data_IF_708022169983
#
_entry.id   IF_708022169983
#
_cell.length_a   1.000
_cell.length_b   1.000
_cell.length_c   1.000
_cell.angle_alpha   90.00
_cell.angle_beta   90.00
_cell.angle_gamma   90.00
#
_symmetry.space_group_name_H-M   'P 1'
#
loop_
_entity.id
_entity.type
_entity.pdbx_description
1 polymer ?
#
# COMPACT_ATOMS: atom_id res chain seq x y z
N UNK A 1 26.75 -0.04 10.51
CA UNK A 1 28.18 -1.14 10.89
C UNK A 1 27.69 -1.38 12.44
N UNK A 2 28.45 -2.84 12.39
CA UNK A 2 28.06 -3.45 14.13
C UNK A 2 29.10 -3.27 14.86
N UNK A 3 28.69 -2.08 16.22
CA UNK A 3 29.50 -2.51 16.85
C UNK A 3 28.75 -2.78 18.16
N UNK A 4 29.53 -4.31 18.56
CA UNK A 4 29.30 -5.72 19.80
C UNK A 4 28.06 -5.97 19.42
N UNK A 5 26.54 -5.83 20.15
CA UNK A 5 25.41 -6.48 19.92
C UNK A 5 24.24 -5.07 18.91
N UNK A 6 24.44 -3.92 18.82
CA UNK A 6 24.02 -2.91 18.08
C UNK A 6 24.62 -2.35 16.57
N UNK A 7 23.41 -2.24 16.24
CA UNK A 7 23.72 -1.38 14.62
C UNK A 7 23.46 -0.15 14.95
N UNK A 8 24.87 0.45 14.07
CA UNK A 8 24.81 1.85 14.10
C UNK A 8 24.44 2.11 12.77
N UNK A 9 24.33 3.33 12.36
CA UNK A 9 23.89 3.84 11.02
C UNK A 9 24.80 5.55 10.68
N UNK A 10 25.49 5.38 10.17
CA UNK A 10 26.06 6.67 9.98
C UNK A 10 25.48 7.65 9.29
N UNK A 11 25.13 8.97 9.80
CA UNK A 11 24.42 9.72 9.70
C UNK A 11 25.25 11.41 9.56
N UNK A 12 25.53 11.52 8.38
CA UNK A 12 26.61 12.72 8.19
C UNK A 12 27.90 12.43 9.14
N UNK A 13 28.09 13.14 10.18
CA UNK A 13 29.45 12.78 10.89
C UNK A 13 29.18 12.36 12.19
N UNK A 14 28.04 11.71 12.39
CA UNK A 14 27.72 11.22 13.63
C UNK A 14 26.86 9.54 13.30
N UNK A 15 27.27 8.95 14.45
CA UNK A 15 27.20 7.72 14.44
C UNK A 15 25.57 7.56 15.05
N UNK A 16 24.81 6.79 14.56
CA UNK A 16 23.39 6.76 15.42
C UNK A 16 22.94 5.58 15.52
N UNK A 17 22.57 5.00 16.73
CA UNK A 17 22.47 3.85 16.94
C UNK A 17 20.99 3.55 16.21
N UNK A 18 21.26 2.33 15.29
CA UNK A 18 19.40 1.67 14.54
C UNK A 18 18.83 0.57 14.83
N UNK A 19 17.45 0.78 14.94
CA UNK A 19 16.58 -0.25 15.68
C UNK A 19 16.47 -1.01 13.97
N UNK A 20 16.17 -2.35 14.22
CA UNK A 20 15.72 -3.21 12.88
C UNK A 20 14.12 -3.34 12.35
N UNK A 21 13.25 -2.68 13.21
CA UNK A 21 12.57 -1.83 13.15
C UNK A 21 12.13 -1.16 12.63
N UNK A 22 12.45 0.24 12.52
CA UNK A 22 13.14 1.48 11.66
C UNK A 22 12.17 1.26 10.46
N UNK A 23 11.22 1.72 9.78
CA UNK A 23 10.39 2.28 8.37
C UNK A 23 10.76 3.88 8.34
N UNK A 24 11.67 3.96 7.32
CA UNK A 24 11.51 5.24 6.54
C UNK A 24 10.49 5.39 5.69
N UNK A 25 9.66 6.34 5.91
CA UNK A 25 8.70 7.01 4.34
C UNK A 25 9.50 8.71 4.15
N UNK A 26 9.63 8.81 3.07
CA UNK A 26 9.52 9.63 2.31
C UNK A 26 8.17 10.60 1.44
N UNK A 27 7.91 11.70 1.32
CA UNK A 27 6.89 11.58 0.32
C UNK A 27 7.02 13.10 0.11
N UNK A 28 6.57 13.64 -1.05
CA UNK A 28 6.76 14.69 -1.71
C UNK A 28 5.16 15.38 -2.60
N UNK A 29 4.94 16.01 -2.32
CA UNK A 29 3.90 17.22 -3.15
C UNK A 29 4.48 17.41 -4.80
N UNK A 30 5.42 17.18 -5.27
CA UNK A 30 5.90 17.87 -6.12
C UNK A 30 5.58 16.82 -7.26
N UNK A 31 4.70 16.91 -8.33
CA UNK A 31 4.49 16.55 -9.06
C UNK A 31 4.85 16.09 -10.43
N UNK A 32 5.29 14.63 -11.14
CA UNK A 32 6.37 13.93 -11.47
C UNK A 32 7.89 14.78 -11.64
N UNK A 33 8.17 14.75 -9.57
CA UNK A 33 9.57 15.06 -9.80
C UNK A 33 10.82 13.83 -10.92
N UNK A 34 11.95 14.38 -10.81
CA UNK A 34 12.74 13.62 -11.72
C UNK A 34 13.74 13.27 -11.05
N UNK A 35 13.70 11.72 -10.33
CA UNK A 35 14.92 11.10 -10.15
C UNK A 35 15.69 10.69 -10.73
N UNK A 36 17.04 10.85 -10.81
CA UNK A 36 17.74 10.05 -11.26
C UNK A 36 17.29 7.97 -11.08
N UNK A 37 18.00 7.76 -12.05
CA UNK A 37 18.28 6.07 -11.75
C UNK A 37 18.21 5.39 -10.21
N UNK A 38 19.54 5.80 -10.04
CA UNK A 38 19.76 5.96 -8.35
C UNK A 38 18.90 5.58 -7.17
N UNK A 39 18.39 6.52 -7.33
CA UNK A 39 17.35 6.92 -6.15
C UNK A 39 16.62 5.76 -6.49
N UNK A 40 15.49 5.67 -8.19
CA UNK A 40 14.93 4.88 -8.27
C UNK A 40 16.08 3.24 -8.10
N UNK A 41 16.73 2.97 -8.19
CA UNK A 41 16.76 1.36 -8.08
C UNK A 41 16.94 1.29 -6.63
N UNK A 42 17.32 2.56 -5.42
CA UNK A 42 17.55 2.28 -4.27
C UNK A 42 16.13 2.41 -3.32
N UNK A 43 14.98 3.07 -3.60
CA UNK A 43 13.69 3.23 -3.40
C UNK A 43 12.55 2.64 -3.95
N UNK A 44 11.80 2.38 -3.40
CA UNK A 44 10.68 2.21 -3.95
C UNK A 44 9.39 2.94 -4.48
N UNK A 45 9.65 4.05 -5.42
CA UNK A 45 9.07 5.02 -6.03
C UNK A 45 6.95 4.40 -6.11
N UNK A 46 6.08 4.87 -5.32
CA UNK A 46 4.80 4.60 -5.16
C UNK A 46 4.16 6.32 -5.85
N UNK A 47 3.39 6.28 -6.68
CA UNK A 47 2.75 7.53 -7.40
C UNK A 47 1.42 7.04 -7.08
N UNK A 48 1.04 8.33 -6.38
CA UNK A 48 -0.13 8.72 -5.80
C UNK A 48 -1.29 9.82 -7.04
N UNK A 49 -0.63 10.08 -8.15
CA UNK A 49 -1.11 11.60 -8.25
C UNK A 49 -2.88 10.46 -8.80
N UNK A 50 -3.54 11.32 -8.46
CA UNK A 50 -4.91 11.14 -8.96
C UNK A 50 -5.18 11.07 -10.37
N UNK A 51 -5.56 10.21 -10.94
CA UNK A 51 -5.84 10.01 -12.58
C UNK A 51 -7.27 10.74 -12.97
N UNK A 52 -7.20 11.47 -13.94
CA UNK A 52 -8.47 11.57 -13.97
C UNK A 52 -9.57 10.61 -14.15
N UNK A 53 -9.61 9.24 -14.45
CA UNK A 53 -10.68 8.38 -14.42
C UNK A 53 -10.53 8.05 -13.43
N UNK A 54 -9.06 8.00 -12.19
CA UNK A 54 -9.89 7.49 -10.76
C UNK A 54 -11.04 8.46 -9.83
N UNK A 55 -10.45 9.93 -10.71
CA UNK A 55 -11.32 11.42 -10.10
C UNK A 55 -12.97 11.02 -10.30
N UNK A 56 -13.72 10.61 -11.96
CA UNK A 56 -14.40 10.59 -12.44
C UNK A 56 -14.68 9.31 -11.87
N UNK A 57 -14.36 8.06 -11.53
CA UNK A 57 -15.27 7.01 -10.55
C UNK A 57 -15.27 7.48 -9.04
N UNK A 58 -14.27 8.13 -9.11
CA UNK A 58 -14.92 9.01 -6.94
C UNK A 58 -15.73 10.27 -7.33
N UNK A 59 -15.83 10.62 -8.03
CA UNK A 59 -17.16 11.52 -8.08
C UNK A 59 -18.41 10.62 -9.03
N UNK A 60 -18.32 9.82 -9.49
CA UNK A 60 -19.63 8.98 -9.77
C UNK A 60 -19.90 7.97 -8.05
N UNK A 61 -19.14 7.73 -7.31
CA UNK A 61 -19.39 7.04 -7.02
C UNK A 61 -20.30 8.10 -5.65
N UNK A 62 -19.56 9.12 -4.91
CA UNK A 62 -20.13 10.28 -4.75
C UNK A 62 -21.82 10.21 -4.85
N UNK A 63 -21.53 10.85 -6.42
CA UNK A 63 -23.16 10.69 -6.64
C UNK A 63 -23.78 9.84 -6.65
N UNK A 64 -23.31 8.54 -7.04
CA UNK A 64 -24.48 6.99 -6.50
C UNK A 64 -24.94 6.86 -5.07
N UNK A 65 -24.19 7.52 -4.48
CA UNK A 65 -24.20 7.14 -2.43
C UNK A 65 -25.73 8.29 -3.07
N UNK A 66 -25.66 9.51 -2.88
CA UNK A 66 -26.54 10.11 -3.01
C UNK A 66 -27.93 10.35 -3.57
N UNK A 67 -28.00 9.61 -4.77
CA UNK A 67 -29.18 9.61 -5.50
C UNK A 67 -29.34 8.34 -5.22
N UNK A 68 -28.97 7.19 -5.21
CA UNK A 68 -29.41 5.58 -5.13
C UNK A 68 -28.81 4.67 -4.13
N UNK A 69 -28.69 4.72 -2.66
CA UNK A 69 -28.00 4.84 -1.20
C UNK A 69 -28.22 2.97 -1.93
N UNK A 70 -29.46 2.56 -1.85
CA UNK A 70 -29.85 0.93 -2.09
C UNK A 70 -28.73 -0.08 -2.86
N UNK A 71 -28.34 1.32 -4.52
CA UNK A 71 -27.76 0.35 -4.99
C UNK A 71 -25.83 0.12 -3.94
N UNK A 72 -25.61 1.44 -3.61
CA UNK A 72 -24.59 1.52 -3.12
C UNK A 72 -24.51 0.21 -1.89
N UNK A 73 -25.12 -0.06 -0.92
CA UNK A 73 -25.64 -0.59 0.08
C UNK A 73 -25.31 -2.34 -0.52
N UNK A 74 -26.23 -2.48 -1.76
CA UNK A 74 -26.24 -3.85 -2.19
C UNK A 74 -24.50 -4.32 -2.92
N UNK A 75 -24.36 -2.74 -3.18
CA UNK A 75 -22.47 -3.36 -4.06
C UNK A 75 -21.98 -3.51 -2.84
N UNK A 76 -21.73 -2.39 -1.88
CA UNK A 76 -20.56 -2.93 -0.58
C UNK A 76 -20.83 -4.26 -0.17
N UNK A 77 -22.06 -4.82 0.24
CA UNK A 77 -22.41 -6.11 0.70
C UNK A 77 -21.64 -6.81 -0.24
N UNK A 78 -21.98 -6.96 -1.74
CA UNK A 78 -21.53 -7.96 -2.41
C UNK A 78 -20.22 -7.83 -2.13
N UNK A 79 -19.35 -6.89 -2.53
CA UNK A 79 -18.07 -6.55 -2.40
C UNK A 79 -17.12 -7.38 -0.56
N UNK A 80 -18.22 -7.33 0.02
CA UNK A 80 -17.90 -8.10 1.46
C UNK A 80 -18.17 -9.94 1.12
N UNK A 81 -18.75 -9.78 0.94
CA UNK A 81 -19.40 -11.41 0.07
C UNK A 81 -17.78 -12.08 -0.60
N UNK A 82 -18.05 -11.61 -1.30
CA UNK A 82 -16.88 -11.56 -2.67
C UNK A 82 -15.35 -11.89 -1.83
N UNK A 83 -15.14 -10.72 -1.09
CA UNK A 83 -13.43 -10.75 -0.33
C UNK A 83 -13.50 -11.91 0.58
N UNK A 84 -14.67 -12.31 1.58
CA UNK A 84 -14.99 -13.47 2.22
C UNK A 84 -14.62 -14.89 1.35
N UNK A 85 -15.58 -14.76 0.36
CA UNK A 85 -15.27 -16.11 -0.70
C UNK A 85 -14.10 -16.02 -0.89
N UNK A 86 -13.02 -14.70 -1.04
CA UNK A 86 -11.71 -15.44 -1.80
C UNK A 86 -10.69 -15.90 -0.68
N UNK A 87 -11.01 -15.35 0.35
CA UNK A 87 -10.54 -15.51 1.37
C UNK A 87 -10.64 -17.25 1.80
N UNK A 88 -11.70 -17.81 2.11
CA UNK A 88 -12.47 -19.57 2.10
C UNK A 88 -11.77 -20.21 1.37
N UNK A 89 -11.60 -19.98 -0.04
CA UNK A 89 -11.17 -20.30 -1.32
C UNK A 89 -9.72 -20.51 -1.12
N UNK A 90 -8.73 -19.72 -0.93
CA UNK A 90 -7.32 -19.79 -0.31
C UNK A 90 -7.39 -20.61 0.59
N UNK A 91 -8.18 -20.50 1.48
CA UNK A 91 -8.07 -21.49 3.08
C UNK A 91 -7.98 -22.70 2.48
N UNK A 92 -9.27 -23.38 1.64
CA UNK A 92 -9.50 -24.53 1.17
C UNK A 92 -8.59 -24.73 0.31
N UNK A 93 -7.50 -24.42 -0.62
CA UNK A 93 -6.53 -24.42 -1.52
C UNK A 93 -5.58 -24.84 -0.29
N UNK A 94 -5.13 -23.69 0.32
CA UNK A 94 -4.26 -23.93 1.56
C UNK A 94 -4.38 -25.68 2.07
N UNK A 95 -5.31 -25.99 2.90
CA UNK A 95 -5.62 -27.13 3.21
C UNK A 95 -5.48 -28.10 2.61
N UNK A 96 -5.94 -28.64 1.13
CA UNK A 96 -5.49 -29.41 0.16
C UNK A 96 -4.40 -30.02 0.30
N UNK A 97 -3.63 -28.99 -0.11
CA UNK A 97 -2.21 -28.54 0.11
C UNK A 97 -1.20 -29.46 1.14
N UNK A 98 -1.63 -29.10 2.37
CA UNK A 98 -1.40 -29.26 3.38
C UNK A 98 -1.38 -30.82 3.44
N UNK A 99 -2.64 -31.75 2.93
CA UNK A 99 -2.72 -32.98 3.09
C UNK A 99 -2.34 -34.07 2.20
N UNK A 100 -1.56 -33.25 1.28
CA UNK A 100 -0.68 -34.43 0.20
C UNK A 100 0.87 -34.11 0.84
#
# INVERSE_FOLDING_TARGET
FRKGRTMYLKVGDEDVEYDDNFRLYMQTKLSNPHYKPEISAQCTIINFIVTRKGLEDQLLATIVSAEQPELEETRNTLVAAFNTYKIQLKDLEDQLLERL
#
